data_IF_432174006014
#
_entry.id   IF_432174006014
#
_cell.length_a   1.000
_cell.length_b   1.000
_cell.length_c   1.000
_cell.angle_alpha   90.00
_cell.angle_beta   90.00
_cell.angle_gamma   90.00
#
_symmetry.space_group_name_H-M   'P 1'
#
loop_
_entity.id
_entity.type
_entity.pdbx_description
1 polymer ?
#
# COMPACT_ATOMS: atom_id res chain seq x y z
N UNK A 1 -66.61 2.79 1.63
CA UNK A 1 -65.61 2.38 2.26
C UNK A 1 -64.51 2.12 1.72
N UNK A 2 -63.15 2.60 1.31
CA UNK A 2 -62.06 2.05 0.78
C UNK A 2 -60.71 1.92 1.64
N UNK A 3 -60.47 1.39 2.08
CA UNK A 3 -58.87 1.42 3.02
C UNK A 3 -57.99 1.50 2.75
N UNK A 4 -56.93 2.55 2.92
CA UNK A 4 -55.70 2.85 3.44
C UNK A 4 -54.51 1.70 2.70
N UNK A 5 -53.80 2.30 1.55
CA UNK A 5 -52.15 1.08 1.88
C UNK A 5 -51.35 2.30 1.27
N UNK A 6 -51.00 3.37 2.08
CA UNK A 6 -49.52 3.81 1.54
C UNK A 6 -48.72 3.56 2.42
N UNK A 7 -47.77 2.05 1.61
CA UNK A 7 -46.78 1.61 1.85
C UNK A 7 -45.84 3.12 1.63
N UNK A 8 -45.29 3.42 3.24
CA UNK A 8 -44.38 3.73 3.42
C UNK A 8 -43.00 3.27 3.59
N UNK A 9 -42.37 2.68 2.17
CA UNK A 9 -41.12 2.06 1.74
C UNK A 9 -39.71 3.00 2.96
N UNK A 10 -40.10 3.27 3.88
CA UNK A 10 -38.55 3.33 4.59
C UNK A 10 -37.25 2.75 4.00
N UNK A 11 -36.63 3.05 3.03
CA UNK A 11 -35.44 2.70 2.47
C UNK A 11 -34.48 2.30 3.96
N UNK A 12 -34.43 1.32 4.14
CA UNK A 12 -33.14 0.89 5.07
C UNK A 12 -31.60 1.58 4.34
N UNK A 13 -31.49 2.22 4.87
CA UNK A 13 -29.48 2.90 4.31
C UNK A 13 -28.64 1.79 5.51
N UNK A 14 -28.41 1.11 4.62
CA UNK A 14 -27.56 0.24 5.72
C UNK A 14 -26.02 1.04 5.16
N UNK A 15 -25.37 1.76 6.54
CA UNK A 15 -23.93 2.32 6.40
C UNK A 15 -22.84 0.95 6.62
N UNK A 16 -22.43 1.45 5.43
CA UNK A 16 -20.60 0.09 5.53
C UNK A 16 -19.63 0.75 6.04
N UNK A 17 -19.52 0.50 7.35
CA UNK A 17 -18.18 1.34 8.06
C UNK A 17 -16.82 0.18 7.73
N UNK A 18 -15.88 0.90 7.00
CA UNK A 18 -14.67 0.20 6.49
C UNK A 18 -13.66 -0.51 7.82
N UNK A 19 -13.33 -1.59 7.40
CA UNK A 19 -12.37 -1.74 8.90
C UNK A 19 -11.22 -0.39 9.03
N UNK A 20 -11.05 -0.34 10.94
CA UNK A 20 -10.04 0.37 11.23
C UNK A 20 -8.96 -0.20 11.09
N UNK A 21 -7.99 0.78 10.23
CA UNK A 21 -6.13 0.82 9.84
C UNK A 21 -5.92 0.33 11.20
N UNK A 22 -6.00 -0.20 12.18
CA UNK A 22 -4.79 -0.12 12.97
C UNK A 22 -3.63 -0.39 11.83
N UNK A 23 -2.79 0.26 12.51
CA UNK A 23 -1.45 0.18 11.79
C UNK A 23 -0.51 -0.82 11.40
N UNK A 24 -1.41 -1.41 11.49
CA UNK A 24 -0.83 -3.88 11.11
C UNK A 24 0.52 -3.47 10.26
N UNK A 25 1.36 -3.37 10.88
CA UNK A 25 2.67 -4.00 10.62
C UNK A 25 2.80 -4.56 9.16
N UNK A 26 2.83 -3.90 8.11
CA UNK A 26 2.11 -4.79 7.40
C UNK A 26 3.64 -5.84 7.09
N UNK A 27 3.26 -7.15 6.58
CA UNK A 27 4.78 -7.88 6.19
C UNK A 27 4.95 -7.94 4.80
N UNK A 28 5.92 -7.56 4.31
CA UNK A 28 6.39 -7.43 3.37
C UNK A 28 7.80 -8.63 3.00
N UNK A 29 7.56 -9.21 1.86
CA UNK A 29 8.81 -9.49 0.92
C UNK A 29 9.82 -8.89 0.42
N UNK A 30 10.75 -9.02 1.17
CA UNK A 30 12.30 -8.23 0.18
C UNK A 30 12.19 -9.07 -0.74
N UNK A 31 12.47 -8.25 -2.43
CA UNK A 31 13.21 -8.89 -3.73
C UNK A 31 14.29 -9.50 -3.78
N UNK A 32 15.44 -8.93 -3.06
CA UNK A 32 16.71 -8.81 -2.86
C UNK A 32 17.20 -10.07 -2.02
N UNK A 33 16.88 -9.86 -0.91
CA UNK A 33 17.38 -11.46 0.32
C UNK A 33 15.97 -12.09 0.36
N UNK A 34 14.75 -12.22 -0.43
CA UNK A 34 13.32 -12.96 0.26
C UNK A 34 12.79 -13.24 1.45
N UNK A 35 13.60 -12.39 2.40
CA UNK A 35 13.17 -12.41 3.57
C UNK A 35 11.66 -11.51 4.06
N UNK A 36 10.98 -12.44 4.56
CA UNK A 36 9.86 -11.40 5.48
C UNK A 36 10.11 -10.41 6.22
N UNK A 37 9.63 -8.76 5.85
CA UNK A 37 10.27 -7.78 7.06
C UNK A 37 9.05 -6.72 7.08
N UNK A 38 9.00 -6.06 8.28
CA UNK A 38 7.80 -5.26 8.05
C UNK A 38 8.11 -4.24 7.51
N UNK A 39 6.84 -3.67 7.00
CA UNK A 39 7.47 -2.33 6.07
C UNK A 39 7.80 -0.86 6.56
N UNK A 40 8.19 -0.71 7.76
CA UNK A 40 9.07 -0.19 8.16
C UNK A 40 10.99 -0.51 7.65
N UNK A 41 10.58 -1.20 7.78
CA UNK A 41 11.82 -1.47 6.94
C UNK A 41 12.63 -1.83 6.06
N UNK A 42 11.38 -0.68 4.73
CA UNK A 42 11.51 -0.86 3.66
C UNK A 42 12.24 1.00 3.72
N UNK A 43 12.69 1.61 2.72
CA UNK A 43 12.30 2.45 2.27
C UNK A 43 11.28 3.43 2.00
N UNK A 44 11.02 4.88 2.11
CA UNK A 44 9.85 5.50 2.11
C UNK A 44 9.01 5.28 0.95
N UNK A 45 9.82 5.11 -0.21
CA UNK A 45 9.32 4.73 -1.63
C UNK A 45 8.82 2.92 -1.65
N UNK A 46 9.18 2.52 -0.91
CA UNK A 46 8.56 1.21 -0.72
C UNK A 46 8.65 0.32 -2.03
N UNK A 47 9.88 0.45 -2.27
CA UNK A 47 10.63 -0.29 -4.27
C UNK A 47 10.37 -1.88 -3.98
N UNK A 48 10.15 -2.77 -2.62
CA UNK A 48 10.03 -3.90 -2.94
C UNK A 48 11.50 -4.25 -2.07
N UNK A 49 12.63 -3.56 -1.89
CA UNK A 49 13.87 -3.51 -1.09
C UNK A 49 14.13 -3.12 0.14
N UNK A 50 14.73 -4.36 0.95
CA UNK A 50 14.92 -3.47 2.43
C UNK A 50 15.93 -2.81 2.37
N UNK A 51 16.18 -2.06 3.35
CA UNK A 51 17.34 -1.16 4.07
C UNK A 51 18.54 -1.57 4.42
N UNK A 52 18.59 -2.94 4.57
CA UNK A 52 19.74 -3.48 4.70
C UNK A 52 20.52 -4.09 3.45
N UNK A 53 19.63 -4.65 2.70
CA UNK A 53 20.35 -5.04 1.31
C UNK A 53 20.36 -3.66 0.45
N UNK A 54 19.70 -2.21 0.38
CA UNK A 54 19.81 -1.28 0.35
C UNK A 54 21.48 -0.97 0.70
N UNK A 55 21.89 -0.88 1.55
CA UNK A 55 22.73 -0.22 2.50
C UNK A 55 24.36 -1.53 2.65
N UNK A 56 24.08 -2.51 1.85
CA UNK A 56 24.66 -3.72 1.50
C UNK A 56 25.28 -3.24 0.39
N UNK A 57 24.80 -2.77 -0.48
CA UNK A 57 24.91 -2.58 -2.34
C UNK A 57 26.15 -1.49 -2.30
N UNK A 58 27.52 -2.12 -2.26
CA UNK A 58 28.48 -1.08 -2.67
C UNK A 58 28.08 0.13 -3.83
N UNK A 59 26.75 0.04 -4.58
CA UNK A 59 26.57 1.00 -6.43
C UNK A 59 25.82 2.01 -6.03
N UNK A 60 24.88 1.92 -4.68
CA UNK A 60 23.91 3.29 -4.76
C UNK A 60 24.41 4.81 -4.62
N UNK A 61 25.59 4.90 -4.91
CA UNK A 61 26.06 6.37 -5.14
C UNK A 61 26.91 5.71 -6.84
N UNK A 62 26.14 5.86 -7.64
CA UNK A 62 26.12 6.50 -9.12
C UNK A 62 25.05 7.21 -9.50
N UNK A 63 24.96 8.74 -9.22
CA UNK A 63 24.14 9.20 -9.74
C UNK A 63 24.13 9.94 -11.29
N UNK A 64 24.84 9.29 -11.87
CA UNK A 64 24.81 9.28 -13.11
C UNK A 64 24.00 8.13 -14.24
N UNK A 65 22.66 8.46 -14.03
CA UNK A 65 21.94 8.19 -15.32
C UNK A 65 22.68 9.23 -16.68
N UNK A 66 24.06 8.65 -17.23
CA UNK A 66 24.45 9.29 -18.35
C UNK A 66 23.26 9.11 -19.38
N UNK A 67 22.00 9.79 -19.26
CA UNK A 67 20.90 10.46 -20.47
C UNK A 67 21.85 10.62 -21.81
N UNK A 68 22.14 9.72 -22.36
CA UNK A 68 22.73 9.53 -23.67
C UNK A 68 22.41 10.03 -25.08
N UNK A 69 22.04 11.03 -24.88
CA UNK A 69 21.15 12.22 -26.04
C UNK A 69 21.94 11.95 -27.42
N UNK A 70 21.80 11.00 -28.15
CA UNK A 70 22.36 10.88 -29.52
C UNK A 70 21.37 11.96 -30.21
N UNK A 71 22.81 13.00 -30.40
CA UNK A 71 22.43 14.03 -31.68
C UNK A 71 23.16 14.22 -32.47
#
# INVERSE_FOLDING_TARGET
>A
MSTTGANASKALLIEIIPPEKTSMDRIMMCDCCRERKLASQFDQDCCGICIDCIDADPVCFNGDIELKHRS
#
